data_IF_956321999563
#
_entry.id   IF_956321999563
#
_cell.length_a   1.000
_cell.length_b   1.000
_cell.length_c   1.000
_cell.angle_alpha   90.00
_cell.angle_beta   90.00
_cell.angle_gamma   90.00
#
_symmetry.space_group_name_H-M   'P 1'
#
loop_
_entity.id
_entity.type
_entity.pdbx_description
1 polymer ?
#
# COMPACT_ATOMS: atom_id res chain seq x y z
N UNK A 1 -3.32 8.66 -27.68
CA UNK A 1 -3.06 8.73 -26.03
C UNK A 1 -1.36 8.72 -25.79
N UNK A 2 -1.02 9.66 -25.18
CA UNK A 2 0.54 9.72 -24.92
C UNK A 2 1.30 8.93 -24.08
N UNK A 3 0.26 8.17 -23.11
CA UNK A 3 1.04 7.12 -22.08
C UNK A 3 1.34 5.57 -23.26
N UNK A 4 0.19 5.84 -24.09
CA UNK A 4 0.15 4.26 -25.12
C UNK A 4 1.04 4.30 -25.81
N UNK A 5 1.26 6.03 -26.57
CA UNK A 5 2.38 5.98 -27.87
C UNK A 5 3.76 5.90 -27.29
N UNK A 6 3.47 5.87 -26.01
CA UNK A 6 5.34 6.23 -25.47
C UNK A 6 5.57 4.90 -24.51
N UNK A 7 4.37 3.78 -24.73
CA UNK A 7 4.73 2.78 -24.12
C UNK A 7 4.83 2.56 -22.61
N UNK A 8 4.21 3.72 -21.49
CA UNK A 8 4.46 4.10 -20.06
C UNK A 8 2.95 3.51 -20.19
N UNK A 9 2.95 3.59 -18.71
CA UNK A 9 1.78 3.10 -17.60
C UNK A 9 1.73 4.42 -16.89
N UNK A 10 0.86 4.77 -15.82
CA UNK A 10 0.46 5.92 -15.06
C UNK A 10 0.11 4.85 -14.17
N UNK A 11 0.38 5.25 -12.89
CA UNK A 11 0.22 4.43 -11.42
C UNK A 11 -0.33 5.62 -10.63
N UNK A 12 -1.81 5.92 -10.58
CA UNK A 12 -2.40 6.73 -9.72
C UNK A 12 -2.49 6.04 -8.12
N UNK A 13 -1.52 6.88 -7.42
CA UNK A 13 -1.31 6.57 -5.64
C UNK A 13 -3.07 7.09 -5.34
N UNK A 14 -3.88 6.01 -4.77
CA UNK A 14 -5.18 6.38 -4.50
C UNK A 14 -4.84 6.70 -2.41
N UNK A 15 -5.47 8.09 -2.39
CA UNK A 15 -4.95 8.60 -1.18
C UNK A 15 -5.83 9.99 -1.46
N UNK A 16 -6.04 10.18 0.08
CA UNK A 16 -7.37 11.19 0.09
C UNK A 16 -6.56 12.37 -0.83
N UNK A 17 -7.63 13.85 -0.82
CA UNK A 17 -7.78 14.73 -1.77
C UNK A 17 -7.47 14.11 -3.16
N UNK A 18 -7.14 13.06 -3.61
CA UNK A 18 -7.03 12.62 -5.13
C UNK A 18 -8.80 12.37 -5.38
N UNK A 19 -8.82 12.34 -7.10
CA UNK A 19 -9.78 11.82 -7.53
C UNK A 19 -10.76 10.33 -7.01
N UNK A 20 -9.17 9.75 -6.54
CA UNK A 20 -9.26 8.23 -5.92
C UNK A 20 -8.69 8.15 -4.98
N UNK A 21 -9.64 7.74 -3.89
CA UNK A 21 -9.09 7.41 -2.56
C UNK A 21 -9.52 6.43 -2.17
N UNK A 22 -10.46 5.41 -2.30
CA UNK A 22 -11.00 4.22 -1.75
C UNK A 22 -11.05 3.37 -2.63
N UNK A 23 -11.62 2.10 -2.62
CA UNK A 23 -11.91 1.19 -3.49
C UNK A 23 -12.98 1.70 -4.20
N UNK A 24 -14.39 2.37 -3.98
CA UNK A 24 -15.41 2.63 -4.65
C UNK A 24 -14.84 3.99 -5.80
N UNK A 25 -14.63 4.63 -5.11
CA UNK A 25 -13.69 6.07 -6.01
C UNK A 25 -12.78 5.46 -7.43
N UNK A 26 -12.16 4.68 -6.89
CA UNK A 26 -10.90 3.62 -7.62
C UNK A 26 -11.28 3.30 -8.74
N UNK A 27 -12.57 2.04 -8.06
CA UNK A 27 -13.67 1.37 -9.39
C UNK A 27 -13.75 2.56 -10.12
N UNK A 28 -14.62 3.84 -9.54
CA UNK A 28 -15.08 4.61 -10.45
C UNK A 28 -14.40 5.48 -11.07
N UNK A 29 -13.12 5.56 -10.70
CA UNK A 29 -11.92 5.81 -11.93
C UNK A 29 -11.76 5.50 -13.38
N UNK A 30 -11.25 4.07 -13.01
CA UNK A 30 -11.00 3.15 -13.40
C UNK A 30 -12.99 2.99 -14.88
N UNK A 31 -13.45 3.16 -14.44
CA UNK A 31 -14.96 3.07 -15.45
C UNK A 31 -14.98 4.08 -16.12
N UNK A 32 -14.55 5.57 -15.72
CA UNK A 32 -14.68 6.69 -16.61
C UNK A 32 -13.50 6.53 -17.32
N UNK A 33 -12.48 6.09 -17.35
CA UNK A 33 -11.44 5.82 -17.83
C UNK A 33 -11.57 4.66 -19.02
N UNK A 34 -12.80 4.24 -18.91
CA UNK A 34 -13.15 3.29 -19.83
C UNK A 34 -12.46 1.66 -19.94
N UNK A 35 -11.94 1.75 -18.48
CA UNK A 35 -10.85 0.83 -18.46
C UNK A 35 -9.57 0.83 -19.07
N UNK A 36 -8.80 1.46 -19.94
CA UNK A 36 -7.62 1.43 -20.37
C UNK A 36 -6.68 1.01 -19.71
N UNK A 37 -5.72 0.45 -20.24
CA UNK A 37 -4.75 -0.62 -19.32
C UNK A 37 -2.98 0.51 -19.19
N UNK A 38 -3.52 1.76 -19.32
CA UNK A 38 -2.51 2.85 -19.24
C UNK A 38 -2.14 2.97 -18.06
N UNK A 39 -3.64 3.45 -17.28
CA UNK A 39 -4.29 3.78 -16.31
C UNK A 39 -4.59 2.69 -15.13
N UNK A 40 -3.92 2.74 -13.79
CA UNK A 40 -3.79 1.56 -13.08
C UNK A 40 -3.54 2.29 -11.69
N UNK A 41 -2.97 1.41 -10.43
CA UNK A 41 -2.36 2.47 -9.02
C UNK A 41 -1.43 1.78 -8.94
N UNK A 42 -0.44 2.90 -8.26
CA UNK A 42 0.00 3.16 -7.09
C UNK A 42 -0.63 2.70 -5.85
N UNK A 43 0.19 1.14 -5.26
CA UNK A 43 -0.64 0.62 -4.67
C UNK A 43 0.37 1.11 -3.02
N UNK A 44 -0.39 1.58 -2.15
CA UNK A 44 0.29 2.14 -0.84
C UNK A 44 -0.98 1.97 0.20
N UNK A 45 -0.87 1.14 1.20
CA UNK A 45 -1.16 0.79 2.18
C UNK A 45 -1.94 1.50 3.41
N UNK A 46 -0.94 2.89 3.35
CA UNK A 46 -0.93 3.34 4.80
C UNK A 46 -2.16 4.13 4.47
N UNK A 47 -2.60 4.98 3.54
CA UNK A 47 -3.90 5.56 3.58
C UNK A 47 -5.01 4.77 3.61
N UNK A 48 -5.15 3.42 3.37
CA UNK A 48 -6.44 2.49 2.83
C UNK A 48 -6.59 2.50 4.44
N UNK A 49 -5.50 1.97 5.56
CA UNK A 49 -5.46 1.27 7.19
C UNK A 49 -6.64 2.26 7.66
N UNK A 50 -6.16 3.99 7.73
CA UNK A 50 -7.05 4.52 8.43
C UNK A 50 -8.10 5.05 7.98
N UNK A 51 -8.41 4.94 6.54
CA UNK A 51 -10.14 5.18 6.06
C UNK A 51 -10.80 3.93 6.55
N UNK A 52 -10.01 2.80 7.50
CA UNK A 52 -11.07 1.63 7.61
C UNK A 52 -10.94 0.53 6.04
N UNK A 53 -9.79 0.79 4.97
CA UNK A 53 -10.14 0.19 3.79
C UNK A 53 -8.99 -0.53 3.94
N UNK A 54 -9.38 -2.01 4.01
CA UNK A 54 -8.42 -3.57 3.70
C UNK A 54 -7.70 -3.37 2.54
N UNK A 55 -6.32 -3.01 2.93
CA UNK A 55 -5.14 -2.76 2.00
C UNK A 55 -5.07 -4.21 1.02
N UNK A 56 -5.57 -5.40 1.71
CA UNK A 56 -5.40 -6.79 0.83
C UNK A 56 -6.82 -6.69 0.08
N UNK A 57 -7.88 -6.35 0.42
CA UNK A 57 -9.16 -6.46 -0.63
C UNK A 57 -8.40 -5.72 -1.71
N UNK A 58 -7.93 -4.04 -1.38
CA UNK A 58 -7.70 -3.25 -2.52
C UNK A 58 -6.75 -4.27 -3.84
N UNK A 59 -6.23 -4.69 -3.45
CA UNK A 59 -4.96 -5.60 -4.30
C UNK A 59 -6.29 -6.53 -4.62
N UNK A 60 -7.14 -7.14 -4.17
CA UNK A 60 -7.94 -8.31 -5.16
C UNK A 60 -9.29 -7.36 -5.67
N UNK A 61 -9.31 -6.33 -5.52
CA UNK A 61 -10.24 -5.80 -6.60
C UNK A 61 -9.86 -4.96 -7.56
N UNK A 62 -8.24 -5.08 -7.67
CA UNK A 62 -7.93 -4.50 -8.53
C UNK A 62 -6.47 -5.06 -9.15
N UNK A 63 -7.02 -6.60 -9.19
CA UNK A 63 -5.51 -7.64 -9.24
C UNK A 63 -4.25 -7.21 -10.90
N UNK A 64 -5.11 -6.60 -11.83
CA UNK A 64 -4.11 -6.15 -13.42
C UNK A 64 -4.24 -4.91 -13.25
N UNK A 65 -4.44 -4.35 -12.44
CA UNK A 65 -4.14 -2.82 -12.18
C UNK A 65 -2.94 -2.23 -11.12
N UNK A 66 -2.25 -3.16 -10.34
CA UNK A 66 -1.41 -2.73 -9.26
C UNK A 66 -0.01 -2.59 -10.34
N UNK A 67 0.67 -1.29 -10.57
CA UNK A 67 1.59 -1.15 -11.61
C UNK A 67 2.58 -0.55 -10.96
N UNK A 68 2.82 -0.03 -9.56
CA UNK A 68 3.77 0.00 -8.43
C UNK A 68 3.25 -0.48 -7.28
N UNK A 69 4.23 -0.08 -6.16
CA UNK A 69 3.79 -0.60 -4.65
C UNK A 69 4.80 0.33 -3.97
N UNK A 70 4.45 1.28 -3.22
CA UNK A 70 4.97 2.03 -1.82
C UNK A 70 4.83 0.63 -1.17
N UNK A 71 5.77 0.62 -0.37
CA UNK A 71 6.02 0.37 1.30
C UNK A 71 6.15 1.37 2.36
N UNK A 72 4.58 1.78 2.67
CA UNK A 72 4.65 2.86 3.57
C UNK A 72 3.25 2.50 5.12
N UNK A 73 3.91 3.05 6.10
CA UNK A 73 3.32 2.49 7.11
C UNK A 73 2.48 3.38 7.92
N UNK A 74 1.77 2.90 8.53
CA UNK A 74 0.79 3.95 9.44
C UNK A 74 0.16 3.46 10.62
N UNK A 75 -0.03 4.17 11.50
CA UNK A 75 -0.57 3.04 12.80
C UNK A 75 -1.90 4.34 13.14
N UNK A 76 -3.29 3.29 13.90
CA UNK A 76 -4.56 3.89 14.12
C UNK A 76 -4.48 4.06 15.72
N UNK A 77 -4.72 5.27 16.36
CA UNK A 77 -5.05 5.06 17.72
C UNK A 77 -6.48 6.02 17.58
N UNK A 78 -7.02 5.08 17.77
CA UNK A 78 -9.00 5.69 18.13
C UNK A 78 -9.04 5.16 19.46
N UNK A 79 -8.35 6.32 20.44
CA UNK A 79 -8.88 5.94 22.37
C UNK A 79 -10.36 6.44 22.59
N UNK A 80 -11.20 6.97 22.00
CA UNK A 80 -12.41 7.89 22.17
C UNK A 80 -12.33 9.42 22.57
N UNK A 81 -10.78 9.90 22.65
CA UNK A 81 -10.59 11.21 22.15
C UNK A 81 -9.83 11.74 21.22
N UNK A 82 -9.27 10.86 20.41
CA UNK A 82 -8.67 11.22 19.07
C UNK A 82 -9.58 10.61 17.72
N UNK A 83 -9.66 11.62 17.16
CA UNK A 83 -10.83 11.81 16.04
C UNK A 83 -9.93 11.36 14.38
N UNK A 84 -10.47 10.48 13.82
CA UNK A 84 -9.58 9.90 12.86
C UNK A 84 -9.20 10.59 11.62
N UNK A 85 -10.12 12.07 11.69
CA UNK A 85 -9.43 13.29 10.68
C UNK A 85 -8.60 13.91 11.56
N UNK A 86 -7.77 13.41 12.43
CA UNK A 86 -6.78 14.22 13.35
C UNK A 86 -6.43 15.69 13.83
N UNK A 87 -7.92 16.18 13.64
CA UNK A 87 -8.30 17.43 14.52
C UNK A 87 -7.38 18.72 13.74
N UNK A 88 -7.20 18.65 11.82
CA UNK A 88 -5.73 19.27 11.63
C UNK A 88 -4.65 19.42 12.87
N UNK A 89 -4.40 18.73 13.17
CA UNK A 89 -3.36 18.89 14.18
C UNK A 89 -1.95 18.67 12.58
N UNK A 90 -0.68 18.87 13.06
CA UNK A 90 0.63 18.42 12.85
C UNK A 90 0.81 17.16 13.23
N UNK A 91 1.66 16.19 11.96
CA UNK A 91 2.38 14.95 11.88
C UNK A 91 3.14 14.66 13.17
N UNK A 92 3.35 14.11 13.72
CA UNK A 92 4.05 13.68 15.34
C UNK A 92 3.20 14.44 16.60
N UNK A 93 2.27 15.56 16.38
CA UNK A 93 1.52 15.58 17.33
C UNK A 93 0.49 14.71 18.34
N UNK A 94 0.97 14.82 19.56
CA UNK A 94 -0.34 13.94 20.31
C UNK A 94 -2.04 14.51 19.81
N UNK A 95 -2.28 13.00 20.13
CA UNK A 95 -4.07 12.78 20.14
C UNK A 95 -4.49 13.13 18.69
N UNK A 96 -3.47 12.98 17.70
CA UNK A 96 -3.91 12.15 16.41
C UNK A 96 -4.36 11.05 16.14
N UNK A 97 -5.53 10.70 15.89
CA UNK A 97 -5.96 9.29 15.26
C UNK A 97 -5.45 8.50 14.73
N UNK A 98 -4.25 9.26 13.73
CA UNK A 98 -3.61 8.23 13.33
C UNK A 98 -2.37 8.55 12.84
N UNK A 99 -1.58 8.04 12.63
CA UNK A 99 -0.06 8.53 12.29
C UNK A 99 0.81 7.82 11.10
N UNK A 100 1.71 8.66 10.42
CA UNK A 100 2.80 7.84 9.23
C UNK A 100 3.80 6.84 10.10
N UNK A 101 4.24 5.96 10.08
CA UNK A 101 5.18 4.77 11.26
C UNK A 101 5.97 4.65 9.98
N UNK A 102 7.44 4.13 10.90
CA UNK A 102 8.79 3.68 9.99
C UNK A 102 8.10 2.06 9.62
N UNK A 103 8.38 1.38 8.73
CA UNK A 103 8.13 -0.22 8.55
C UNK A 103 8.15 -0.74 9.64
N UNK A 104 7.15 -1.57 10.00
CA UNK A 104 6.93 -2.42 10.81
C UNK A 104 6.69 -2.13 12.32
N UNK A 105 6.46 -0.70 12.24
CA UNK A 105 6.00 -0.26 13.46
C UNK A 105 4.72 1.00 13.44
N UNK A 106 3.58 0.22 12.34
CA UNK A 106 2.35 0.45 12.47
C UNK A 106 1.66 -0.96 12.18
N UNK A 107 -0.12 -0.59 11.88
CA UNK A 107 -0.49 -1.41 11.75
C UNK A 107 -1.17 -2.16 10.41
N UNK A 108 0.00 -1.81 9.14
CA UNK A 108 -0.38 -1.99 8.10
C UNK A 108 -0.20 -3.94 7.91
N UNK A 109 -0.70 -4.99 7.66
CA UNK A 109 -0.34 -6.26 7.36
C UNK A 109 0.47 -6.99 6.41
N UNK A 110 1.89 -6.26 5.96
CA UNK A 110 2.46 -6.62 5.17
C UNK A 110 2.98 -8.31 4.39
N UNK A 111 2.61 -9.08 5.53
CA UNK A 111 2.97 -10.20 5.34
C UNK A 111 1.53 -10.87 4.44
N UNK A 112 0.28 -10.45 4.55
CA UNK A 112 -0.77 -10.46 4.28
C UNK A 112 -0.80 -9.76 2.22
N UNK A 113 0.11 -8.71 2.05
CA UNK A 113 -0.04 -7.47 1.31
C UNK A 113 1.07 -8.63 0.23
N UNK A 114 2.85 -8.82 1.03
CA UNK A 114 2.92 -9.89 -0.09
C UNK A 114 2.54 -11.01 -0.57
N UNK A 115 1.42 -11.50 0.22
CA UNK A 115 0.75 -12.65 -0.08
C UNK A 115 0.40 -12.51 -1.33
N UNK A 116 -0.67 -11.77 -1.08
CA UNK A 116 -1.99 -11.30 -2.23
C UNK A 116 -0.96 -10.73 -4.01
N UNK A 117 0.16 -10.04 -3.57
CA UNK A 117 0.71 -9.21 -4.36
C UNK A 117 1.63 -10.77 -5.51
N UNK A 118 1.87 -11.99 -4.63
CA UNK A 118 2.05 -12.96 -5.10
C UNK A 118 1.62 -13.45 -5.63
N UNK A 119 -0.24 -14.20 -5.22
CA UNK A 119 -1.08 -14.71 -5.74
C UNK A 119 -1.48 -13.95 -7.07
N UNK A 120 -1.54 -12.33 -7.65
CA UNK A 120 -1.51 -11.78 -8.95
C UNK A 120 -0.39 -11.28 -9.92
N UNK A 121 0.43 -12.05 -9.28
CA UNK A 121 2.11 -12.38 -10.02
C UNK A 121 2.45 -11.19 -10.25
N UNK A 122 2.40 -10.08 -9.09
CA UNK A 122 3.05 -8.88 -9.38
C UNK A 122 4.72 -8.87 -9.31
N UNK A 123 5.00 -8.53 -10.55
CA UNK A 123 6.68 -8.64 -10.65
C UNK A 123 7.41 -7.27 -10.31
N UNK A 124 7.15 -6.21 -9.84
CA UNK A 124 7.34 -4.57 -9.58
C UNK A 124 8.55 -4.51 -8.53
N UNK A 125 9.15 -3.66 -8.77
CA UNK A 125 9.60 -3.18 -7.04
C UNK A 125 9.11 -3.09 -6.11
N UNK A 126 9.38 -3.20 -4.78
CA UNK A 126 8.73 -2.98 -3.68
C UNK A 126 9.51 -1.61 -3.37
N UNK A 127 8.91 -0.05 -3.24
CA UNK A 127 9.46 1.09 -3.08
C UNK A 127 9.33 1.18 -1.63
N UNK A 128 10.05 1.83 -0.90
CA UNK A 128 10.27 2.15 0.25
C UNK A 128 9.73 3.75 0.24
N UNK A 129 8.34 4.27 0.99
CA UNK A 129 8.38 5.85 1.04
C UNK A 129 8.32 5.58 2.44
N UNK A 130 9.55 6.42 3.21
CA UNK A 130 9.95 6.37 4.63
C UNK A 130 8.95 7.96 5.26
N UNK A 131 8.60 7.57 6.19
CA UNK A 131 8.10 8.93 6.33
C UNK A 131 7.71 8.32 8.37
N UNK A 132 8.52 8.74 9.40
CA UNK A 132 8.02 8.82 10.62
C UNK A 132 8.03 10.13 11.29
N UNK A 133 7.48 10.97 11.78
CA UNK A 133 7.91 12.02 12.87
C UNK A 133 8.64 12.10 14.02
N UNK A 134 8.40 10.64 14.29
CA UNK A 134 9.32 10.28 15.89
C UNK A 134 10.26 9.71 15.54
N UNK A 135 10.74 9.15 14.34
CA UNK A 135 12.43 8.67 14.18
C UNK A 135 13.45 9.56 13.26
N UNK A 136 14.50 9.03 13.41
CA UNK A 136 15.89 9.69 12.43
C UNK A 136 15.47 8.81 11.56
N UNK A 137 15.60 9.38 10.28
CA UNK A 137 15.47 9.63 8.87
C UNK A 137 16.30 8.52 8.46
N UNK A 138 17.79 8.83 9.06
CA UNK A 138 18.77 7.84 8.10
C UNK A 138 18.48 5.98 8.83
N UNK A 139 18.69 6.40 9.91
CA UNK A 139 17.96 5.04 10.55
C UNK A 139 16.94 4.50 10.25
N UNK A 140 15.79 5.20 10.24
CA UNK A 140 14.76 4.61 9.72
C UNK A 140 14.58 4.15 8.39
N UNK A 141 15.32 5.00 7.22
CA UNK A 141 15.47 4.56 5.89
C UNK A 141 16.44 3.29 5.54
N UNK A 142 16.91 2.74 6.55
CA UNK A 142 17.69 1.27 6.91
C UNK A 142 16.80 0.71 7.44
N UNK A 143 16.28 0.70 8.26
CA UNK A 143 15.62 -0.36 8.80
C UNK A 143 14.73 -0.86 8.18
N UNK A 144 14.04 0.33 7.15
CA UNK A 144 12.41 -0.03 6.69
C UNK A 144 13.57 -1.13 5.38
N UNK A 145 14.49 -0.86 4.69
CA UNK A 145 15.04 -1.80 3.72
C UNK A 145 15.02 -2.90 4.33
N UNK A 146 15.80 -2.70 5.49
CA UNK A 146 15.71 -4.05 6.03
C UNK A 146 14.74 -4.51 6.19
N UNK A 147 13.85 -4.03 6.75
CA UNK A 147 11.95 -4.68 6.93
C UNK A 147 11.88 -4.86 5.31
N UNK A 148 11.63 -4.64 4.29
CA UNK A 148 11.40 -4.87 3.06
C UNK A 148 11.68 -5.88 3.22
N UNK A 149 13.09 -6.50 2.88
CA UNK A 149 13.90 -7.34 2.51
C UNK A 149 13.32 -8.88 3.09
N UNK A 150 12.85 -8.52 4.44
CA UNK A 150 12.83 -9.43 5.58
C UNK A 150 11.37 -10.05 4.87
N UNK A 151 10.41 -9.01 4.77
CA UNK A 151 8.90 -9.43 4.11
C UNK A 151 8.62 -10.19 3.00
N UNK A 152 9.34 -9.98 2.27
CA UNK A 152 9.56 -10.09 0.64
C UNK A 152 9.72 -11.51 0.45
N UNK A 153 9.05 -12.54 0.90
CA UNK A 153 9.74 -14.12 0.64
C UNK A 153 8.57 -14.59 -0.88
N UNK A 154 9.11 -15.37 -1.36
CA UNK A 154 8.80 -15.68 -2.92
C UNK A 154 7.63 -16.99 -2.55
N UNK A 155 7.16 -17.04 -2.91
CA UNK A 155 5.61 -18.21 -3.85
C UNK A 155 6.59 -18.95 -3.81
N UNK A 156 5.61 -20.26 -3.06
CA UNK A 156 6.18 -21.36 -3.61
C UNK A 156 5.63 -22.25 -4.65
N UNK A 157 6.66 -22.92 -5.55
CA UNK A 157 6.37 -23.61 -6.89
C UNK A 157 6.22 -24.77 -6.72
N UNK A 158 5.42 -25.53 -5.70
CA UNK A 158 4.82 -26.86 -5.53
C UNK A 158 3.97 -26.27 -4.50
N UNK A 159 2.50 -27.48 -4.71
CA UNK A 159 1.53 -27.75 -4.11
C UNK A 159 2.27 -28.50 -2.89
N UNK A 160 1.47 -27.87 -1.78
CA UNK A 160 1.92 -28.42 -0.21
C UNK A 160 2.16 -30.07 -0.12
N UNK A 161 1.22 -30.88 -0.43
CA UNK A 161 1.09 -31.85 -0.47
C UNK A 161 1.76 -33.20 -1.49
N UNK A 162 1.90 -32.30 -2.55
CA UNK A 162 2.71 -32.83 -3.37
C UNK A 162 4.48 -32.85 -3.14
N UNK A 163 4.45 -31.91 -2.33
CA UNK A 163 5.96 -31.96 -2.03
C UNK A 163 6.55 -33.20 -0.97
N UNK A 164 5.02 -34.01 -0.93
CA UNK A 164 5.66 -34.81 0.44
C UNK A 164 5.28 -36.74 0.07
N UNK A 165 4.96 -36.49 -1.20
CA UNK A 165 4.32 -38.15 -2.25
C UNK A 165 6.00 -38.23 -2.83
N UNK A 166 6.93 -37.80 -2.25
CA UNK A 166 8.58 -38.62 -3.50
C UNK A 166 9.05 -39.66 -2.12
#
# INVERSE_FOLDING_TARGET
>A
DVFAEERVRFALEVHPTEIAFDIVTARRALEVLDNRPEFGFNFDPSHLIWQGVDPVRFIQEFPDRIYHVHMKDAAVTLDGYSGILSSHLNFGEAHRGWDFRSLGHGDVKFGEIIRELNRIGYGGPLSVEWEDSGMDREHGAKEAADFVRRVDFPPSAVAFDAAFDS
#
